data_IF_140776588624
#
_entry.id   IF_140776588624
#
_cell.length_a   1.000
_cell.length_b   1.000
_cell.length_c   1.000
_cell.angle_alpha   90.00
_cell.angle_beta   90.00
_cell.angle_gamma   90.00
#
_symmetry.space_group_name_H-M   'P 1'
#
loop_
_entity.id
_entity.type
_entity.pdbx_description
1 polymer ?
#
# COMPACT_ATOMS: atom_id res chain seq x y z
N UNK A 1 13.56 -9.16 8.61
CA UNK A 1 12.98 -8.08 8.89
C UNK A 1 12.13 -7.11 8.03
N UNK A 2 10.92 -7.36 8.23
CA UNK A 2 10.04 -6.18 7.22
C UNK A 2 11.13 -4.73 6.79
N UNK A 3 11.29 -4.93 5.62
CA UNK A 3 11.89 -3.52 5.11
C UNK A 3 10.94 -2.02 4.73
N UNK A 4 10.39 -1.16 5.32
CA UNK A 4 9.44 -0.37 5.34
C UNK A 4 10.08 0.86 4.39
N UNK A 5 9.34 0.93 3.21
CA UNK A 5 9.66 2.33 2.65
C UNK A 5 8.50 3.67 2.59
N UNK A 6 8.66 4.69 3.06
CA UNK A 6 7.77 5.68 2.90
C UNK A 6 7.18 6.57 1.82
N UNK A 7 6.44 6.66 0.80
CA UNK A 7 6.82 7.46 -0.47
C UNK A 7 5.41 8.59 -0.40
N UNK A 8 5.08 9.87 -0.65
CA UNK A 8 4.08 11.12 -0.85
C UNK A 8 3.77 11.28 -2.14
N UNK A 9 4.45 10.82 -2.72
CA UNK A 9 4.02 11.49 -4.28
C UNK A 9 4.22 10.59 -5.30
N UNK A 10 3.93 10.11 -6.47
CA UNK A 10 3.52 9.08 -7.70
C UNK A 10 5.18 8.99 -8.06
N UNK A 11 6.13 10.01 -8.14
CA UNK A 11 7.58 10.05 -9.01
C UNK A 11 8.41 9.16 -7.50
N UNK A 12 7.84 9.64 -6.25
CA UNK A 12 8.80 8.83 -4.96
C UNK A 12 8.61 7.73 -5.36
N UNK A 13 7.21 7.10 -5.35
CA UNK A 13 6.55 5.73 -5.01
C UNK A 13 7.28 4.92 -6.56
N UNK A 14 7.68 5.67 -7.39
CA UNK A 14 7.97 5.04 -8.82
C UNK A 14 9.23 5.02 -9.00
N UNK A 15 9.79 6.30 -8.24
CA UNK A 15 11.64 5.73 -7.45
C UNK A 15 12.07 4.58 -6.57
N UNK A 16 11.10 5.04 -5.74
CA UNK A 16 11.20 3.85 -4.97
C UNK A 16 11.11 2.11 -5.30
N UNK A 17 10.26 2.33 -5.85
CA UNK A 17 10.05 0.73 -6.81
C UNK A 17 10.89 0.13 -7.91
N UNK A 18 11.43 1.28 -8.87
CA UNK A 18 12.58 1.00 -9.52
C UNK A 18 13.97 0.68 -8.71
N UNK A 19 14.31 1.11 -7.88
CA UNK A 19 15.66 1.07 -6.77
C UNK A 19 15.19 -0.41 -6.08
N UNK A 20 14.18 -1.26 -6.11
CA UNK A 20 13.89 -2.07 -5.23
C UNK A 20 14.44 -3.52 -6.40
N UNK A 21 16.09 -4.22 -5.78
CA UNK A 21 15.90 -4.96 -6.29
C UNK A 21 15.26 -6.05 -5.52
N UNK A 22 14.52 -6.84 -6.48
CA UNK A 22 13.45 -7.94 -6.20
C UNK A 22 14.05 -9.00 -6.06
N UNK A 23 14.34 -9.21 -4.51
CA UNK A 23 14.89 -9.92 -4.17
C UNK A 23 13.78 -11.07 -3.00
N UNK A 24 12.91 -10.47 -2.82
CA UNK A 24 11.93 -11.05 -1.91
C UNK A 24 10.25 -10.29 -2.40
N UNK A 25 9.55 -11.04 -1.20
CA UNK A 25 8.24 -10.23 -1.17
C UNK A 25 8.03 -8.20 -1.35
N UNK A 26 6.89 -7.64 -2.12
CA UNK A 26 7.23 -6.58 -2.13
C UNK A 26 5.42 -6.63 -2.48
N UNK A 27 5.14 -5.43 -1.28
CA UNK A 27 3.76 -4.99 -0.95
C UNK A 27 3.94 -3.37 -1.41
N UNK A 28 2.67 -2.62 -2.05
CA UNK A 28 2.61 -1.73 -1.90
C UNK A 28 1.28 -1.42 -1.33
N UNK A 29 1.44 -0.34 -0.52
CA UNK A 29 0.31 0.09 0.26
C UNK A 29 0.34 1.09 0.14
N UNK A 30 -1.15 1.90 -0.80
CA UNK A 30 -1.60 3.46 -0.91
C UNK A 30 -2.77 3.76 -0.09
N UNK A 31 -2.69 4.78 0.35
CA UNK A 31 -3.43 5.39 2.16
C UNK A 31 -3.28 6.86 1.67
N UNK A 32 -4.56 7.39 2.34
CA UNK A 32 -4.77 8.77 2.32
C UNK A 32 -3.41 9.18 3.29
N UNK A 33 -3.06 10.36 3.11
CA UNK A 33 -1.91 10.93 3.74
C UNK A 33 -2.49 11.43 5.49
N UNK A 34 -1.56 11.24 6.19
CA UNK A 34 -2.15 11.59 7.65
C UNK A 34 -1.54 13.13 8.08
N UNK A 35 -2.38 13.31 9.05
CA UNK A 35 -1.65 14.70 9.50
C UNK A 35 -0.91 14.66 11.04
N UNK A 36 -0.56 15.46 11.56
CA UNK A 36 0.87 15.31 12.49
C UNK A 36 0.29 14.40 13.68
N UNK A 37 -0.74 14.04 13.83
CA UNK A 37 -1.20 13.18 14.87
C UNK A 37 -1.01 11.45 14.77
N UNK A 38 -0.70 11.15 12.69
CA UNK A 38 -0.91 9.71 12.39
C UNK A 38 -1.74 9.19 11.81
N UNK A 39 -3.16 10.51 11.78
CA UNK A 39 -4.80 9.74 11.66
C UNK A 39 -4.39 10.31 10.15
N UNK A 40 -5.09 9.03 9.14
CA UNK A 40 -5.43 9.31 7.84
C UNK A 40 -6.62 10.41 7.53
N UNK A 41 -6.89 11.04 6.72
CA UNK A 41 -8.30 11.47 6.27
C UNK A 41 -8.95 10.50 5.74
N UNK A 42 -8.47 9.86 5.29
CA UNK A 42 -9.32 8.14 4.82
C UNK A 42 -9.92 7.64 5.96
N UNK A 43 -11.06 7.42 6.41
CA UNK A 43 -11.35 6.56 7.57
C UNK A 43 -10.86 5.11 7.54
N UNK A 44 -11.22 4.10 6.10
CA UNK A 44 -10.96 3.18 6.13
C UNK A 44 -9.12 2.89 5.79
N UNK A 45 -8.93 3.70 5.69
CA UNK A 45 -7.06 3.73 5.89
C UNK A 45 -6.87 3.69 7.01
N UNK A 46 -7.67 4.22 8.23
CA UNK A 46 -7.33 4.22 9.50
C UNK A 46 -7.76 2.99 10.34
N UNK A 47 -8.43 2.10 9.57
CA UNK A 47 -8.93 1.01 9.86
C UNK A 47 -8.21 -0.12 9.45
N UNK A 48 -7.55 0.07 7.74
CA UNK A 48 -6.87 -1.00 7.70
C UNK A 48 -5.28 -0.82 7.77
N UNK A 49 -4.68 0.05 8.93
CA UNK A 49 -3.31 0.30 8.95
C UNK A 49 -2.91 -1.02 10.62
N UNK A 50 -4.04 -0.95 11.35
CA UNK A 50 -3.34 -1.98 12.67
C UNK A 50 -3.57 -3.22 11.98
N UNK A 51 -4.92 -3.29 10.99
CA UNK A 51 -4.54 -5.10 10.29
C UNK A 51 -3.54 -5.05 9.53
N UNK A 52 -2.95 -4.35 8.45
CA UNK A 52 -1.77 -4.34 7.96
C UNK A 52 -0.47 -4.86 8.99
N UNK A 53 -0.42 -4.07 10.00
CA UNK A 53 0.85 -3.61 11.00
C UNK A 53 0.92 -5.17 11.83
N UNK A 54 -0.39 -6.05 12.44
CA UNK A 54 -0.46 -7.06 13.35
C UNK A 54 0.29 -8.17 11.83
N UNK A 55 -0.69 -8.15 10.24
CA UNK A 55 -0.21 -9.15 9.55
C UNK A 55 1.17 -9.12 9.29
N UNK A 56 1.92 -8.42 9.22
CA UNK A 56 3.27 -7.71 8.76
C UNK A 56 4.38 -8.46 9.41
N UNK A 57 3.93 -9.28 10.74
CA UNK A 57 4.56 -9.59 11.90
C UNK A 57 4.42 -11.04 11.85
N UNK A 58 3.80 -11.60 10.90
CA UNK A 58 4.21 -12.90 10.24
C UNK A 58 4.88 -13.07 8.71
N UNK A 59 4.93 -11.21 8.06
CA UNK A 59 5.04 -11.55 6.88
C UNK A 59 6.61 -11.99 6.91
N UNK A 60 7.13 -12.48 5.86
CA UNK A 60 8.93 -12.95 5.19
C UNK A 60 9.77 -12.28 5.35
N UNK A 61 11.09 -12.50 6.29
CA UNK A 61 11.62 -11.59 6.24
C UNK A 61 12.22 -10.92 5.12
N UNK A 62 12.39 -10.91 4.30
CA UNK A 62 12.84 -10.52 2.95
C UNK A 62 11.52 -9.17 2.31
N UNK A 63 10.63 -9.66 3.19
CA UNK A 63 9.04 -8.68 3.15
C UNK A 63 9.71 -7.26 2.67
N UNK A 64 9.39 -6.59 1.87
CA UNK A 64 9.88 -4.97 1.48
C UNK A 64 8.26 -4.40 1.97
N UNK A 65 7.59 -3.31 2.17
CA UNK A 65 6.80 -2.46 1.89
C UNK A 65 6.51 -1.35 1.79
N UNK A 66 6.42 -1.16 0.49
CA UNK A 66 5.79 0.53 0.17
C UNK A 66 4.71 0.82 0.55
N UNK A 67 5.10 2.09 1.09
CA UNK A 67 3.67 3.05 1.66
C UNK A 67 3.37 4.17 1.14
N UNK A 68 2.39 4.13 -0.08
CA UNK A 68 2.28 5.65 -0.48
C UNK A 68 1.75 6.12 0.38
N UNK A 69 1.74 7.83 1.00
CA UNK A 69 0.69 8.44 1.27
C UNK A 69 0.27 9.41 0.51
N UNK A 70 -1.05 10.16 -0.23
CA UNK A 70 -1.85 10.83 -0.80
C UNK A 70 -2.40 11.63 -0.02
N UNK A 71 -2.46 12.81 -0.44
CA UNK A 71 -2.97 13.79 -0.22
C UNK A 71 -4.42 13.90 -1.12
N UNK A 72 -5.40 14.22 0.23
CA UNK A 72 -6.67 14.56 -0.39
C UNK A 72 -6.79 15.12 -1.35
N UNK A 73 -6.22 16.14 -1.90
CA UNK A 73 -6.84 17.16 -2.91
C UNK A 73 -6.19 16.21 -4.51
N UNK A 74 -4.78 15.24 -4.07
CA UNK A 74 -4.90 14.36 -5.42
C UNK A 74 -5.35 13.49 -5.36
N UNK A 75 -5.66 13.25 -4.60
CA UNK A 75 -6.88 11.60 -4.84
C UNK A 75 -8.38 12.06 -5.11
N UNK A 76 -8.35 12.92 -5.09
CA UNK A 76 -10.18 13.46 -5.52
C UNK A 76 -9.40 13.85 -7.60
N UNK A 77 -8.54 14.39 -7.62
CA UNK A 77 -8.83 14.43 -9.41
C UNK A 77 -8.91 13.40 -10.23
N UNK A 78 -9.69 12.74 -10.69
CA UNK A 78 -9.65 11.79 -11.19
C UNK A 78 -8.84 11.36 -12.57
N UNK A 79 -7.99 12.10 -12.95
CA UNK A 79 -7.11 12.48 -13.99
C UNK A 79 -5.62 12.31 -13.00
N UNK A 80 -5.41 11.73 -12.08
CA UNK A 80 -4.36 11.94 -11.18
C UNK A 80 -3.53 10.55 -11.50
N UNK A 81 -2.38 10.46 -11.18
CA UNK A 81 -1.08 9.35 -12.06
C UNK A 81 -1.43 8.17 -11.56
N UNK A 82 -1.60 8.16 -9.99
CA UNK A 82 -2.52 6.92 -9.27
C UNK A 82 -3.35 6.08 -10.03
N UNK A 83 -4.45 6.81 -10.48
CA UNK A 83 -5.52 6.30 -11.24
C UNK A 83 -5.65 5.99 -12.39
N UNK A 84 -4.25 6.79 -13.21
CA UNK A 84 -4.75 6.81 -14.27
C UNK A 84 -2.96 5.43 -15.23
N UNK A 85 -2.65 5.34 -14.22
CA UNK A 85 -1.12 4.38 -14.42
C UNK A 85 -1.93 2.89 -14.41
N UNK A 86 -0.93 2.69 -15.62
CA UNK A 86 -1.92 1.39 -16.37
C UNK A 86 -1.20 0.25 -15.18
N UNK A 87 -0.57 0.36 -14.31
CA UNK A 87 0.09 -0.87 -13.31
C UNK A 87 -0.62 -0.68 -11.92
N UNK A 88 -0.98 0.81 -11.72
CA UNK A 88 -1.60 0.68 -10.49
C UNK A 88 -3.47 0.48 -10.56
N UNK A 89 -3.54 1.58 -11.84
CA UNK A 89 -5.02 1.84 -11.65
C UNK A 89 -5.97 1.71 -10.43
N UNK A 90 -5.47 2.45 -9.52
CA UNK A 90 -5.86 2.30 -7.66
C UNK A 90 -8.07 3.23 -8.42
N UNK A 91 -8.69 2.14 -7.49
CA UNK A 91 -10.01 2.49 -7.64
C UNK A 91 -10.12 3.51 -6.33
N UNK A 92 -9.63 2.81 -5.03
CA UNK A 92 -9.84 3.32 -3.66
C UNK A 92 -8.43 3.19 -3.32
N UNK A 93 -8.74 3.82 -2.40
CA UNK A 93 -7.73 3.89 -1.25
C UNK A 93 -8.23 3.59 0.22
N UNK A 94 -8.01 2.58 1.12
CA UNK A 94 -6.75 2.54 0.76
C UNK A 94 -6.75 0.70 -0.19
N UNK A 95 -5.80 0.49 -0.52
CA UNK A 95 -5.40 -0.35 -1.71
C UNK A 95 -3.95 -1.01 -1.55
N UNK A 96 -3.76 -1.98 -0.85
CA UNK A 96 -2.73 -2.93 -0.43
C UNK A 96 -2.32 -4.17 -1.80
N UNK A 97 -1.17 -3.96 -2.66
CA UNK A 97 -1.10 -4.87 -3.62
C UNK A 97 0.27 -5.34 -3.79
N UNK A 98 0.01 -7.14 -4.29
CA UNK A 98 1.79 -7.45 -4.41
C UNK A 98 2.47 -7.43 -5.64
N UNK A 99 3.56 -6.65 -4.93
CA UNK A 99 4.45 -5.95 -6.86
C UNK A 99 4.31 -6.87 -7.39
N UNK A 100 4.03 -6.73 -8.76
CA UNK A 100 4.80 -7.75 -9.97
C UNK A 100 3.50 -9.11 -9.93
N UNK A 101 2.66 -9.03 -9.28
CA UNK A 101 1.61 -9.72 -9.56
C UNK A 101 0.13 -9.12 -9.88
N UNK A 102 -1.09 -9.50 -9.94
CA UNK A 102 -2.49 -9.02 -10.35
C UNK A 102 -3.30 -9.42 -8.61
N UNK A 103 -2.22 -10.05 -7.68
CA UNK A 103 -3.05 -9.92 -6.33
C UNK A 103 -3.25 -8.68 -5.42
N UNK A 104 -4.27 -8.24 -5.58
CA UNK A 104 -4.51 -7.08 -4.10
C UNK A 104 -5.59 -6.99 -3.81
N UNK A 105 -5.99 -5.98 -2.31
CA UNK A 105 -6.82 -5.82 -1.62
C UNK A 105 -7.67 -3.99 -1.91
N UNK A 106 -9.17 -4.34 -1.80
CA UNK A 106 -9.52 -3.13 -1.80
C UNK A 106 -9.68 -2.51 -0.73
N UNK A 107 -10.87 -1.52 -0.16
CA UNK A 107 -10.93 -0.77 0.87
C UNK A 107 -11.34 -1.73 1.81
N UNK A 108 -12.21 -2.32 1.96
CA UNK A 108 -13.24 -3.00 2.42
C UNK A 108 -12.01 -4.68 3.02
N UNK A 109 -11.39 -5.10 1.86
CA UNK A 109 -10.65 -6.31 2.21
C UNK A 109 -9.01 -6.12 2.78
N UNK A 110 -8.95 -4.82 2.75
CA UNK A 110 -7.36 -4.27 3.75
C UNK A 110 -8.04 -4.23 4.88
N UNK A 111 -9.46 -4.13 5.12
CA UNK A 111 -9.63 -4.30 6.86
C UNK A 111 -9.98 -5.56 7.45
N UNK A 112 -9.66 -7.01 6.60
CA UNK A 112 -9.82 -8.47 7.06
C UNK A 112 -8.76 -8.98 7.18
N UNK A 113 -7.98 -9.16 8.31
CA UNK A 113 -6.94 -9.31 8.54
C UNK A 113 -7.00 -11.23 8.15
N UNK A 114 -7.41 -11.58 7.96
CA UNK A 114 -7.03 -13.38 7.01
C UNK A 114 -6.89 -12.62 5.73
N UNK A 115 -8.12 -12.03 5.12
CA UNK A 115 -7.55 -11.58 3.51
C UNK A 115 -5.86 -10.97 3.39
N UNK A 116 -5.32 -9.95 4.61
CA UNK A 116 -4.18 -9.23 4.31
C UNK A 116 -3.39 -10.59 4.45
N UNK A 117 -3.40 -11.45 5.48
CA UNK A 117 -2.47 -12.67 5.59
C UNK A 117 -1.79 -13.46 4.28
N UNK A 118 -3.67 -14.16 4.12
CA UNK A 118 -3.34 -14.38 2.32
C UNK A 118 -2.42 -13.73 1.71
N UNK A 119 -3.19 -12.79 1.32
CA UNK A 119 -2.05 -11.62 0.61
C UNK A 119 -0.39 -12.19 0.69
N UNK A 120 -0.07 -12.19 2.13
CA UNK A 120 1.54 -12.36 2.94
C UNK A 120 1.97 -13.63 2.36
N UNK A 121 1.56 -14.26 2.38
CA UNK A 121 1.77 -15.96 2.02
C UNK A 121 1.99 -16.08 0.67
N UNK A 122 3.15 -16.68 0.55
CA UNK A 122 3.06 -17.10 -0.85
C UNK A 122 2.57 -18.42 -1.34
N UNK A 123 1.98 -18.66 -2.59
CA UNK A 123 1.57 -20.27 -3.11
C UNK A 123 3.12 -21.65 -2.81
#
# INVERSE_FOLDING_TARGET
>A
MVNKIVTKTFDEFQSAIKSLKAKGLVLCFFAGAEDANGSSWCPDCVAAKPVLEAALKKAPEDTTLVTCYIERSIWKDQANPFRTDKTLKLTCVPTLMRWGTEQRLDDVQCQKKDMVEMLLEDD
#
